data_IF_379797651066
#
_entry.id   IF_379797651066
#
_cell.length_a   1.000
_cell.length_b   1.000
_cell.length_c   1.000
_cell.angle_alpha   90.00
_cell.angle_beta   90.00
_cell.angle_gamma   90.00
#
_symmetry.space_group_name_H-M   'P 1'
#
loop_
_entity.id
_entity.type
_entity.pdbx_description
1 polymer ?
#
# COMPACT_ATOMS: atom_id res chain seq x y z
N UNK A 1 2.65 15.77 -14.94
CA UNK A 1 2.57 14.38 -14.41
C UNK A 1 3.08 14.75 -12.86
N UNK A 2 2.32 13.81 -12.18
CA UNK A 2 1.82 14.67 -10.69
C UNK A 2 2.46 13.48 -9.80
N UNK A 3 2.86 14.18 -8.66
CA UNK A 3 3.41 12.88 -7.68
C UNK A 3 1.91 12.59 -6.70
N UNK A 4 1.89 11.57 -6.54
CA UNK A 4 0.54 11.23 -5.09
C UNK A 4 1.05 10.89 -3.83
N UNK A 5 0.62 10.80 -3.05
CA UNK A 5 1.07 10.63 -1.65
C UNK A 5 -0.34 10.32 -1.08
N UNK A 6 -0.44 8.58 -0.92
CA UNK A 6 -1.51 8.37 0.44
C UNK A 6 -1.03 7.93 1.70
N UNK A 7 -1.84 8.44 2.58
CA UNK A 7 -0.91 8.52 4.42
C UNK A 7 -2.06 7.40 4.71
N UNK A 8 -1.62 7.12 6.03
CA UNK A 8 -2.41 6.38 7.16
C UNK A 8 -3.09 5.05 6.25
N UNK A 9 -2.58 4.74 4.97
CA UNK A 9 -2.61 3.16 5.30
C UNK A 9 -1.85 2.10 6.35
N UNK A 10 -2.69 0.39 6.33
CA UNK A 10 -2.08 -0.19 6.94
C UNK A 10 -1.44 -1.68 6.05
N UNK A 11 -0.20 -1.99 6.92
CA UNK A 11 0.01 -3.37 6.37
C UNK A 11 -0.23 -4.09 7.17
N UNK A 12 -0.26 -5.72 6.94
CA UNK A 12 -0.48 -6.87 7.66
C UNK A 12 -0.16 -8.23 7.22
N UNK A 13 0.30 -8.87 8.33
CA UNK A 13 0.46 -10.17 7.89
C UNK A 13 2.08 -10.29 7.64
N UNK A 14 3.05 -9.75 8.50
CA UNK A 14 4.37 -9.02 7.75
C UNK A 14 4.99 -10.91 8.83
N UNK A 15 4.42 -11.04 9.82
CA UNK A 15 4.97 -11.86 10.47
C UNK A 15 4.84 -13.65 10.08
N UNK A 16 4.16 -13.79 8.78
CA UNK A 16 4.10 -14.79 8.01
C UNK A 16 5.32 -15.30 7.57
N UNK A 17 6.06 -14.09 7.05
CA UNK A 17 7.34 -14.22 6.04
C UNK A 17 8.78 -14.07 6.36
N UNK A 18 8.51 -14.08 7.56
CA UNK A 18 9.47 -13.52 8.83
C UNK A 18 9.86 -12.58 9.59
N UNK A 19 9.14 -11.27 9.02
CA UNK A 19 9.56 -10.15 9.45
C UNK A 19 8.18 -9.67 10.25
N UNK A 20 8.78 -8.97 11.66
CA UNK A 20 7.41 -8.85 12.18
C UNK A 20 7.34 -7.68 11.93
N UNK A 21 8.05 -6.55 11.50
CA UNK A 21 8.30 -5.20 11.09
C UNK A 21 8.67 -4.95 10.10
N UNK A 22 8.43 -3.66 9.23
CA UNK A 22 9.58 -2.75 8.56
C UNK A 22 10.25 -2.16 9.15
N UNK A 23 11.33 -1.76 8.57
CA UNK A 23 12.34 -0.45 9.46
C UNK A 23 11.43 0.60 9.22
N UNK A 24 11.83 1.56 10.01
CA UNK A 24 10.98 3.24 9.10
C UNK A 24 12.44 3.44 8.55
N UNK A 25 11.72 4.07 7.50
CA UNK A 25 12.61 4.81 6.42
C UNK A 25 13.00 3.89 5.12
N UNK A 26 13.15 3.02 4.63
CA UNK A 26 13.78 1.91 3.91
C UNK A 26 12.32 2.04 2.86
N UNK A 27 12.22 2.22 1.32
CA UNK A 27 11.13 2.06 -0.16
C UNK A 27 10.98 0.52 0.31
N UNK A 28 9.89 0.14 0.29
CA UNK A 28 9.35 -1.00 0.08
C UNK A 28 8.52 -0.88 -1.45
N UNK A 29 7.95 -2.09 -2.23
CA UNK A 29 7.16 -1.56 -3.25
C UNK A 29 5.78 -2.36 -3.29
N UNK A 30 4.11 -1.72 -3.47
CA UNK A 30 3.17 -2.56 -3.55
C UNK A 30 2.47 -2.35 -4.86
N UNK A 31 2.32 -4.11 -5.06
CA UNK A 31 1.32 -4.59 -6.22
C UNK A 31 -0.17 -4.82 -6.14
N UNK A 32 -1.45 -4.33 -7.08
CA UNK A 32 -2.62 -5.07 -6.86
C UNK A 32 -2.83 -6.21 -7.60
N UNK A 33 -3.11 -7.67 -6.62
CA UNK A 33 -2.52 -9.16 -7.36
C UNK A 33 -4.04 -9.39 -7.20
N UNK A 34 -4.66 -9.19 -8.85
CA UNK A 34 -5.94 -9.71 -8.85
C UNK A 34 -5.81 -11.22 -9.07
N UNK A 35 -5.26 -12.43 -9.18
CA UNK A 35 -4.75 -13.69 -9.08
C UNK A 35 -4.57 -14.20 -8.13
N UNK A 36 -4.79 -13.26 -6.78
CA UNK A 36 -4.65 -13.76 -5.47
C UNK A 36 -5.73 -14.71 -5.22
N UNK A 37 -5.36 -16.24 -5.09
CA UNK A 37 -6.50 -17.06 -4.43
C UNK A 37 -7.41 -16.86 -3.56
N UNK A 38 -6.89 -16.28 -2.39
CA UNK A 38 -7.79 -15.60 -0.82
C UNK A 38 -8.38 -14.37 -1.06
N UNK A 39 -7.99 -13.14 -1.86
CA UNK A 39 -8.48 -12.22 -1.84
C UNK A 39 -8.07 -11.26 -3.46
N UNK A 40 -8.92 -11.37 -4.51
CA UNK A 40 -8.82 -10.77 -5.43
C UNK A 40 -8.47 -9.01 -5.74
N UNK A 41 -8.41 -8.56 -4.25
CA UNK A 41 -8.44 -7.20 -3.97
C UNK A 41 -7.43 -6.89 -3.33
N UNK A 42 -6.48 -8.12 -3.05
CA UNK A 42 -5.21 -8.12 -2.05
C UNK A 42 -3.98 -7.10 -2.81
N UNK A 43 -3.55 -6.34 -2.41
CA UNK A 43 -2.54 -5.19 -3.06
C UNK A 43 -1.16 -6.30 -1.85
N UNK A 44 -0.18 -6.99 -2.67
CA UNK A 44 1.32 -7.38 -2.34
C UNK A 44 2.27 -6.19 -1.53
N UNK A 45 2.67 -6.37 -0.58
CA UNK A 45 3.67 -5.62 -0.62
C UNK A 45 5.20 -6.14 -0.49
N UNK A 46 6.01 -5.71 -1.22
CA UNK A 46 7.53 -6.31 -1.55
C UNK A 46 8.53 -5.91 -1.53
N UNK A 47 9.66 -6.26 -1.19
CA UNK A 47 10.76 -5.86 -0.70
C UNK A 47 11.62 -4.99 -1.95
N UNK A 48 11.30 -5.64 -3.02
CA UNK A 48 12.30 -4.86 -4.23
C UNK A 48 11.55 -4.85 -5.65
N UNK A 49 11.84 -3.65 -6.18
CA UNK A 49 10.96 -2.98 -7.21
C UNK A 49 10.83 -4.45 -8.35
N UNK A 50 11.47 -6.01 -8.35
CA UNK A 50 11.26 -6.59 -9.58
C UNK A 50 9.75 -7.45 -8.86
N UNK A 51 9.26 -7.15 -8.05
CA UNK A 51 8.03 -8.13 -7.30
C UNK A 51 8.38 -9.48 -6.68
N UNK A 52 9.68 -9.63 -6.37
CA UNK A 52 10.07 -10.94 -6.48
C UNK A 52 9.22 -11.62 -4.65
N UNK A 53 10.40 -10.64 -3.80
CA UNK A 53 9.73 -10.94 -2.19
C UNK A 53 8.76 -10.41 -2.44
N UNK A 54 7.82 -11.01 -2.08
CA UNK A 54 6.64 -10.54 -1.47
C UNK A 54 6.65 -10.71 0.26
N UNK A 55 6.39 -9.47 1.18
CA UNK A 55 6.57 -9.77 2.28
C UNK A 55 5.50 -9.91 3.21
N UNK A 56 4.69 -8.69 2.85
CA UNK A 56 3.01 -8.95 3.46
C UNK A 56 1.96 -8.26 2.84
N UNK A 57 1.02 -7.60 3.08
CA UNK A 57 -0.02 -7.18 2.23
C UNK A 57 -0.95 -5.94 2.71
N UNK A 58 -1.16 -5.18 1.86
CA UNK A 58 -2.14 -4.11 2.79
C UNK A 58 -3.08 -4.88 3.69
N UNK A 59 -3.99 -4.02 4.50
CA UNK A 59 -4.94 -4.59 5.15
C UNK A 59 -5.89 -4.34 4.41
N UNK A 60 -7.16 -5.16 4.50
CA UNK A 60 -7.74 -5.56 3.24
C UNK A 60 -8.84 -4.39 2.81
N UNK A 61 -9.61 -3.24 3.69
CA UNK A 61 -10.00 -2.07 4.00
C UNK A 61 -9.50 -1.21 2.95
N UNK A 62 -7.89 -1.14 3.38
CA UNK A 62 -7.29 -0.19 2.24
C UNK A 62 -7.28 -0.50 0.90
N UNK A 63 -7.17 -1.52 1.11
CA UNK A 63 -7.15 -2.36 -0.43
C UNK A 63 -8.23 -2.17 -1.41
N UNK A 64 -9.46 -2.08 -0.57
CA UNK A 64 -10.36 -2.43 -1.22
C UNK A 64 -10.38 -0.98 -2.13
N UNK A 65 -10.63 0.28 -1.46
CA UNK A 65 -10.42 1.79 -2.02
C UNK A 65 -9.03 1.93 -2.99
N UNK A 66 -7.64 1.11 -2.61
CA UNK A 66 -6.30 1.70 -3.41
C UNK A 66 -6.81 0.70 -4.60
N UNK A 67 -6.85 -0.39 -4.99
CA UNK A 67 -6.99 -1.55 -6.24
C UNK A 67 -7.08 -0.54 -7.50
N UNK A 68 -7.74 0.29 -7.66
CA UNK A 68 -8.51 1.01 -8.30
C UNK A 68 -7.65 2.34 -8.92
N UNK A 69 -6.82 2.39 -7.39
CA UNK A 69 -6.47 3.91 -7.56
C UNK A 69 -4.93 3.86 -7.88
N UNK A 70 -4.32 2.38 -7.86
CA UNK A 70 -3.11 1.70 -8.24
C UNK A 70 -3.05 1.78 -9.74
N UNK A 71 -4.08 1.70 -10.09
CA UNK A 71 -4.30 1.45 -12.39
C UNK A 71 -3.72 2.54 -12.72
N UNK A 72 -4.03 3.89 -11.79
CA UNK A 72 -3.33 5.26 -11.91
C UNK A 72 -2.22 5.53 -12.08
N UNK A 73 -1.39 4.51 -11.47
CA UNK A 73 -0.05 4.62 -11.52
C UNK A 73 1.14 4.51 -12.43
N UNK A 74 1.74 5.68 -12.83
CA UNK A 74 3.08 5.19 -14.16
C UNK A 74 4.04 4.72 -13.33
N UNK A 75 4.42 4.40 -13.61
CA UNK A 75 5.52 3.41 -13.06
C UNK A 75 5.45 2.51 -11.82
N UNK A 76 6.62 2.27 -10.37
CA UNK A 76 6.44 1.87 -9.41
C UNK A 76 5.51 2.32 -8.35
N UNK A 77 4.74 1.81 -7.86
CA UNK A 77 3.93 2.17 -6.18
C UNK A 77 5.05 1.93 -5.19
N UNK A 78 5.85 2.94 -4.50
CA UNK A 78 6.56 2.65 -3.56
C UNK A 78 5.69 2.91 -1.74
N UNK A 79 5.93 2.04 -1.11
CA UNK A 79 5.50 2.21 0.61
C UNK A 79 6.61 2.31 1.19
N UNK A 80 6.34 3.02 2.54
CA UNK A 80 7.36 3.42 3.58
C UNK A 80 6.30 3.24 4.87
N UNK A 81 7.04 2.91 5.47
CA UNK A 81 6.72 2.17 7.14
C UNK A 81 6.91 3.71 8.00
N UNK A 82 5.91 4.19 8.60
CA UNK A 82 5.46 5.50 9.24
C UNK A 82 5.99 5.29 10.89
N UNK A 83 5.83 4.28 11.27
CA UNK A 83 6.17 4.58 13.13
C UNK A 83 6.06 2.58 13.03
N UNK A 84 6.40 1.94 14.43
CA UNK A 84 6.39 0.82 14.51
C UNK A 84 4.89 0.26 14.59
N UNK A 85 5.38 -0.94 14.53
CA UNK A 85 3.63 -1.72 14.13
C UNK A 85 3.06 -1.96 15.75
N UNK A 86 1.96 -1.98 15.50
CA UNK A 86 0.87 -1.66 16.64
C UNK A 86 0.17 -3.10 16.76
N UNK A 87 -0.10 -3.94 17.92
CA UNK A 87 -0.37 -4.47 17.93
C UNK A 87 -1.73 -4.85 18.07
N UNK A 88 -2.59 -5.17 16.71
CA UNK A 88 -3.78 -5.21 16.37
C UNK A 88 -4.49 -6.02 17.48
N UNK A 89 -4.70 -6.90 17.41
CA UNK A 89 -4.66 -8.37 18.83
C UNK A 89 -4.03 -9.46 19.04
N UNK A 90 -4.30 -10.03 19.57
CA UNK A 90 -3.87 -11.73 19.49
C UNK A 90 -4.09 -12.66 17.81
N UNK A 91 -5.25 -12.38 17.46
CA UNK A 91 -5.97 -12.86 16.73
C UNK A 91 -5.48 -12.35 15.34
N UNK A 92 -5.35 -11.37 14.96
CA UNK A 92 -4.91 -10.64 13.82
C UNK A 92 -3.42 -9.94 13.48
N UNK A 93 -2.90 -10.13 14.49
CA UNK A 93 -1.07 -10.08 14.43
C UNK A 93 -0.77 -8.62 14.25
N UNK A 94 0.38 -8.32 13.65
CA UNK A 94 0.95 -6.51 13.90
C UNK A 94 0.33 -6.02 12.68
N UNK A 95 0.21 -5.20 12.75
CA UNK A 95 -1.02 -3.96 11.69
C UNK A 95 0.89 -2.62 11.91
N UNK A 96 0.58 -2.17 10.68
CA UNK A 96 2.30 -1.04 10.84
C UNK A 96 1.58 -0.22 9.98
N UNK A 97 1.52 1.22 10.58
CA UNK A 97 0.95 2.48 9.91
C UNK A 97 2.23 3.08 8.64
N UNK A 98 1.91 3.05 7.29
CA UNK A 98 2.65 3.10 6.42
C UNK A 98 2.35 4.54 5.14
N UNK A 99 2.79 4.85 4.56
CA UNK A 99 2.53 6.22 3.01
C UNK A 99 2.93 5.26 1.87
N UNK A 100 2.41 5.33 0.68
CA UNK A 100 2.02 5.21 -0.72
C UNK A 100 2.48 5.75 -1.05
N UNK A 101 2.77 5.66 -2.34
CA UNK A 101 2.88 7.02 -3.21
C UNK A 101 3.85 6.56 -4.68
N UNK A 102 3.13 7.36 -5.45
CA UNK A 102 3.47 6.92 -6.94
C UNK A 102 3.06 8.18 -7.87
N UNK A 103 3.51 8.33 -9.01
CA UNK A 103 2.96 9.16 -9.82
C UNK A 103 2.17 8.87 -11.30
N UNK A 104 1.39 9.50 -11.51
CA UNK A 104 -0.02 9.56 -12.33
C UNK A 104 0.27 10.43 -13.46
N UNK A 105 -0.62 10.32 -14.49
CA UNK A 105 -0.98 11.58 -15.14
C UNK A 105 -1.65 12.78 -14.72
N UNK A 106 -1.39 13.62 -15.27
CA UNK A 106 -2.08 14.90 -14.77
C UNK A 106 -3.65 15.33 -15.59
N UNK A 107 -3.90 14.04 -16.61
CA UNK A 107 -5.63 14.27 -16.83
C UNK A 107 -6.13 13.10 -15.80
N UNK A 108 -5.42 12.14 -15.37
CA UNK A 108 -6.00 11.35 -14.57
C UNK A 108 -6.15 11.62 -12.99
N UNK A 109 -5.62 12.76 -12.43
CA UNK A 109 -5.09 13.23 -10.92
C UNK A 109 -6.57 13.53 -10.15
N UNK A 110 -7.83 14.57 -11.22
CA UNK A 110 -9.14 14.66 -10.58
C UNK A 110 -9.86 13.74 -10.50
N UNK A 111 -9.79 12.35 -11.37
CA UNK A 111 -10.71 11.37 -11.02
C UNK A 111 -10.53 10.39 -9.90
N UNK A 112 -8.58 10.55 -9.90
CA UNK A 112 -8.11 9.77 -9.00
C UNK A 112 -8.29 10.75 -7.04
N UNK A 113 -8.44 12.06 -6.91
CA UNK A 113 -8.75 12.45 -6.21
C UNK A 113 -10.02 12.32 -5.64
N UNK A 114 -10.88 11.98 -6.62
CA UNK A 114 -12.46 11.83 -6.33
C UNK A 114 -12.73 10.62 -5.44
N UNK A 115 -11.66 9.47 -6.27
CA UNK A 115 -11.68 8.07 -5.57
C UNK A 115 -10.89 7.94 -3.88
N UNK A 116 -9.80 9.11 -3.70
CA UNK A 116 -9.44 9.36 -2.49
C UNK A 116 -9.92 10.17 -1.40
N UNK A 117 -10.87 10.80 -1.58
CA UNK A 117 -11.62 11.94 -0.80
C UNK A 117 -12.07 11.49 0.18
N UNK A 118 -12.73 10.15 0.02
CA UNK A 118 -13.65 9.39 0.56
C UNK A 118 -13.48 8.67 1.95
N UNK A 119 -12.11 8.35 1.67
CA UNK A 119 -11.45 7.26 2.24
C UNK A 119 -9.83 7.40 3.11
N UNK A 120 -9.51 8.13 2.14
CA UNK A 120 -7.59 8.49 2.76
C UNK A 120 -7.53 10.14 2.83
N UNK A 121 -6.08 9.94 3.75
CA UNK A 121 -5.66 11.57 3.66
C UNK A 121 -4.51 11.37 2.89
N UNK A 122 -4.47 11.99 1.56
CA UNK A 122 -3.80 12.34 0.63
C UNK A 122 -3.16 13.32 0.07
N UNK A 123 -2.28 13.84 -0.73
CA UNK A 123 -1.63 14.80 -1.24
C UNK A 123 -1.04 14.52 -2.73
N UNK A 124 -1.81 15.56 -3.78
CA UNK A 124 -1.33 15.25 -5.07
C UNK A 124 -0.47 16.90 -5.40
N UNK A 125 0.55 16.64 -6.02
CA UNK A 125 1.36 18.04 -6.27
C UNK A 125 2.61 17.79 -7.94
#
# INVERSE_FOLDING_TARGET
MKNVIIRNVYVVGMHHTGGKQFEVGPLHYCRHEPGNRKDCIAIGVYEDSHLHQRRCYLRREDALNLKNVLNFAKGPCYLRAKMSPEKFSKLRGPMQNCSIGFRCCEQDADSMAEILRSSFIYKIY
#
